data_IF_173312685294
#
_entry.id   IF_173312685294
#
_cell.length_a   1.000
_cell.length_b   1.000
_cell.length_c   1.000
_cell.angle_alpha   90.00
_cell.angle_beta   90.00
_cell.angle_gamma   90.00
#
_symmetry.space_group_name_H-M   'P 1'
#
loop_
_entity.id
_entity.type
_entity.pdbx_description
1 polymer ?
#
# COMPACT_ATOMS: atom_id res chain seq x y z
N UNK A 1 -26.21 -6.56 -35.44
CA UNK A 1 -24.81 -7.41 -35.06
C UNK A 1 -25.53 -7.84 -33.38
N UNK A 2 -25.44 -9.56 -33.56
CA UNK A 2 -25.58 -10.56 -32.60
C UNK A 2 -24.79 -10.55 -31.52
N UNK A 3 -25.12 -9.80 -30.31
CA UNK A 3 -24.04 -9.65 -29.52
C UNK A 3 -24.00 -11.04 -28.28
N UNK A 4 -23.41 -12.05 -29.14
CA UNK A 4 -23.74 -13.10 -28.29
C UNK A 4 -23.11 -13.04 -26.51
N UNK A 5 -23.70 -13.61 -25.72
CA UNK A 5 -23.75 -13.20 -24.20
C UNK A 5 -22.51 -13.87 -23.72
N UNK A 6 -21.57 -13.74 -23.79
CA UNK A 6 -19.93 -14.18 -23.20
C UNK A 6 -20.72 -14.78 -21.88
N UNK A 7 -20.31 -16.67 -21.87
CA UNK A 7 -20.98 -17.57 -21.20
C UNK A 7 -19.98 -17.23 -19.98
N UNK A 8 -21.16 -17.01 -18.77
CA UNK A 8 -20.68 -16.73 -17.40
C UNK A 8 -19.69 -17.60 -16.85
N UNK A 9 -18.50 -17.16 -16.55
CA UNK A 9 -17.40 -17.55 -15.82
C UNK A 9 -17.44 -18.59 -14.57
N UNK A 10 -16.71 -19.67 -14.75
CA UNK A 10 -17.08 -20.70 -13.58
C UNK A 10 -17.01 -19.96 -12.46
N UNK A 11 -17.63 -20.18 -10.97
CA UNK A 11 -17.18 -19.70 -9.53
C UNK A 11 -15.81 -19.92 -8.85
N UNK A 12 -15.62 -20.91 -9.41
CA UNK A 12 -14.14 -21.45 -9.07
C UNK A 12 -13.36 -20.74 -9.51
N UNK A 13 -13.09 -20.49 -10.50
CA UNK A 13 -12.43 -19.53 -11.26
C UNK A 13 -12.25 -17.91 -10.67
N UNK A 14 -13.70 -17.34 -10.39
CA UNK A 14 -13.69 -16.01 -9.78
C UNK A 14 -12.90 -16.27 -8.67
N UNK A 15 -13.44 -17.04 -7.15
CA UNK A 15 -12.75 -17.52 -5.93
C UNK A 15 -11.24 -17.35 -6.16
N UNK A 16 -10.91 -18.39 -7.49
CA UNK A 16 -9.47 -18.48 -7.29
C UNK A 16 -8.51 -17.32 -7.73
N UNK A 17 -9.24 -16.83 -8.91
CA UNK A 17 -8.27 -15.02 -9.25
C UNK A 17 -8.65 -13.96 -8.14
N UNK A 18 -9.68 -13.94 -7.09
CA UNK A 18 -9.74 -13.27 -6.18
C UNK A 18 -9.04 -13.57 -5.02
N UNK A 19 -8.76 -14.74 -4.70
CA UNK A 19 -7.84 -15.37 -3.46
C UNK A 19 -6.71 -15.05 -3.81
N UNK A 20 -6.11 -15.20 -5.55
CA UNK A 20 -4.78 -14.80 -5.53
C UNK A 20 -4.71 -13.24 -5.70
N UNK A 21 -5.18 -12.49 -5.90
CA UNK A 21 -5.40 -11.12 -5.92
C UNK A 21 -4.52 -10.70 -4.47
N UNK A 22 -5.82 -11.34 -4.11
CA UNK A 22 -5.40 -10.55 -2.38
C UNK A 22 -4.41 -11.25 -2.13
N UNK A 23 -3.72 -12.58 -2.10
CA UNK A 23 -2.73 -12.80 -1.60
C UNK A 23 -0.93 -11.96 -2.23
N UNK A 24 -1.50 -11.60 -3.40
CA UNK A 24 -0.69 -10.82 -4.30
C UNK A 24 -0.22 -9.61 -3.74
N UNK A 25 -1.73 -8.93 -3.30
CA UNK A 25 -2.03 -7.70 -2.68
C UNK A 25 -0.94 -7.38 -1.16
N UNK A 26 -0.91 -8.79 -0.51
CA UNK A 26 -0.54 -8.46 0.47
C UNK A 26 1.16 -8.75 0.76
N UNK A 27 1.28 -9.06 -0.20
CA UNK A 27 2.85 -9.33 -0.57
C UNK A 27 3.11 -7.70 -1.33
N UNK A 28 2.62 -7.31 -1.97
CA UNK A 28 3.28 -5.82 -2.54
C UNK A 28 2.83 -5.03 -1.47
N UNK A 29 1.89 -4.81 -0.72
CA UNK A 29 1.67 -3.95 0.25
C UNK A 29 3.25 -4.22 1.40
N UNK A 30 2.92 -5.12 2.16
CA UNK A 30 4.43 -5.92 2.53
C UNK A 30 6.05 -4.84 1.90
N UNK A 31 5.99 -5.00 0.73
CA UNK A 31 7.31 -4.45 -0.07
C UNK A 31 7.04 -3.18 -0.18
N UNK A 32 6.36 -2.78 -0.24
CA UNK A 32 5.80 -1.25 -0.23
C UNK A 32 6.40 -0.38 0.90
N UNK A 33 5.38 -1.38 2.27
CA UNK A 33 6.00 -0.41 3.81
C UNK A 33 7.49 -0.66 4.17
N UNK A 34 7.68 -2.05 3.68
CA UNK A 34 9.26 -1.74 3.51
C UNK A 34 10.31 -0.46 2.81
N UNK A 35 9.72 -0.68 2.16
CA UNK A 35 10.52 0.72 0.67
C UNK A 35 10.34 2.05 1.32
N UNK A 36 8.82 2.11 2.05
CA UNK A 36 8.88 3.66 3.17
C UNK A 36 9.76 3.69 4.33
N UNK A 37 10.09 2.95 4.59
CA UNK A 37 10.81 2.10 5.91
C UNK A 37 12.37 2.87 5.58
N UNK A 38 12.34 2.05 4.52
CA UNK A 38 14.07 2.25 3.85
C UNK A 38 14.47 3.82 3.28
N UNK A 39 12.96 4.39 2.76
CA UNK A 39 13.21 6.03 2.59
C UNK A 39 12.93 6.70 3.80
N UNK A 40 12.73 6.17 4.77
CA UNK A 40 12.65 7.43 6.09
C UNK A 40 14.78 6.91 7.05
N UNK A 41 14.53 5.43 6.62
CA UNK A 41 16.03 5.36 7.24
C UNK A 41 16.54 5.92 6.16
N UNK A 42 17.07 6.11 5.67
CA UNK A 42 17.87 7.22 4.09
C UNK A 42 18.10 8.58 4.46
N UNK A 43 16.82 9.09 4.74
CA UNK A 43 16.22 10.41 5.22
C UNK A 43 17.38 10.97 6.32
N UNK A 44 17.09 9.64 7.31
CA UNK A 44 17.43 10.29 8.83
C UNK A 44 19.31 9.57 8.65
N UNK A 45 19.86 8.64 8.11
CA UNK A 45 20.98 8.47 8.26
C UNK A 45 21.69 8.92 7.42
N UNK A 46 21.65 9.66 6.82
CA UNK A 46 22.17 10.84 5.53
C UNK A 46 22.13 12.19 5.98
N UNK A 47 20.95 12.56 6.44
CA UNK A 47 20.35 14.22 6.93
C UNK A 47 22.36 15.15 7.65
N UNK A 48 22.29 14.01 8.60
CA UNK A 48 24.02 14.84 9.23
C UNK A 48 25.01 14.96 8.31
N UNK A 49 25.11 14.15 7.04
CA UNK A 49 26.24 14.81 6.34
C UNK A 49 25.48 15.42 5.28
N UNK A 50 24.14 15.22 4.80
CA UNK A 50 23.44 16.69 3.83
C UNK A 50 23.75 18.37 4.72
N UNK A 51 23.56 18.21 6.17
CA UNK A 51 23.83 19.61 6.61
C UNK A 51 25.17 19.75 7.10
N UNK A 52 26.37 18.89 6.91
CA UNK A 52 27.76 18.97 7.03
C UNK A 52 28.08 19.80 5.41
N UNK A 53 27.39 19.46 4.23
CA UNK A 53 27.70 19.62 3.04
C UNK A 53 26.36 21.10 2.84
N UNK A 54 26.18 22.04 3.93
CA UNK A 54 25.09 23.04 3.91
C UNK A 54 23.71 22.88 2.63
N UNK A 55 23.17 21.44 3.30
CA UNK A 55 22.16 21.18 2.47
C UNK A 55 20.95 20.13 3.38
N UNK A 56 19.75 19.50 2.75
CA UNK A 56 18.79 18.60 3.80
C UNK A 56 18.35 17.63 2.85
N UNK A 57 18.08 16.57 3.91
CA UNK A 57 17.37 15.76 3.34
C UNK A 57 16.08 15.34 3.61
N UNK A 58 15.38 16.43 4.47
CA UNK A 58 14.34 16.66 5.02
C UNK A 58 13.36 16.35 3.93
N UNK A 59 12.28 15.04 4.29
CA UNK A 59 11.06 15.07 3.48
C UNK A 59 11.15 13.59 2.39
N UNK A 60 12.52 13.60 2.00
CA UNK A 60 12.99 12.27 1.14
C UNK A 60 12.42 11.10 1.42
N UNK A 61 11.76 10.68 2.84
CA UNK A 61 11.46 9.48 3.43
C UNK A 61 9.72 9.60 3.19
N UNK A 62 9.40 10.88 3.20
CA UNK A 62 8.00 11.56 2.41
C UNK A 62 7.74 11.24 0.84
N UNK A 63 8.67 11.72 0.29
CA UNK A 63 9.01 11.73 -1.12
C UNK A 63 9.11 10.29 -1.52
N UNK A 64 9.94 9.47 -1.35
CA UNK A 64 10.47 8.49 -1.98
C UNK A 64 10.11 6.94 -1.21
N UNK A 65 9.72 7.58 -0.03
CA UNK A 65 8.96 6.24 0.76
C UNK A 65 7.11 6.32 0.75
N UNK A 66 6.71 7.35 1.44
CA UNK A 66 5.41 7.09 2.02
C UNK A 66 4.63 7.40 0.64
N UNK A 67 5.14 8.63 -0.23
CA UNK A 67 3.54 8.91 -1.38
C UNK A 67 4.34 7.59 -2.08
N UNK A 68 4.87 6.92 -2.76
CA UNK A 68 4.54 5.86 -3.21
C UNK A 68 3.38 4.57 -2.33
N UNK A 69 3.25 4.57 -1.41
CA UNK A 69 2.68 3.75 -0.60
C UNK A 69 1.50 4.11 -0.78
N UNK A 70 1.12 5.77 -0.37
CA UNK A 70 -0.31 6.41 -0.66
C UNK A 70 -0.87 5.80 -2.06
N UNK A 71 0.19 6.50 -3.23
CA UNK A 71 -0.31 5.78 -4.62
C UNK A 71 -0.69 4.59 -4.89
N UNK A 72 -0.20 3.62 -4.46
CA UNK A 72 -0.75 2.20 -4.43
C UNK A 72 -2.07 2.14 -3.92
N UNK A 73 -2.21 2.49 -2.34
CA UNK A 73 -3.41 2.41 -1.80
C UNK A 73 -4.50 3.10 -2.64
N UNK A 74 -4.08 4.37 -3.73
CA UNK A 74 -5.50 4.78 -4.02
C UNK A 74 -5.69 3.60 -5.29
N UNK A 75 -4.61 3.60 -5.80
CA UNK A 75 -5.09 2.27 -7.31
C UNK A 75 -5.65 1.50 -6.96
N UNK A 76 -5.16 0.79 -5.51
CA UNK A 76 -6.04 -1.01 -5.13
C UNK A 76 -7.58 -0.18 -4.74
N UNK A 77 -7.55 0.87 -3.85
CA UNK A 77 -8.73 0.89 -3.82
C UNK A 77 -10.03 1.91 -4.85
N UNK A 78 -9.37 2.11 -5.95
CA UNK A 78 -10.28 2.57 -6.84
C UNK A 78 -10.34 1.21 -7.74
N UNK A 79 -9.25 0.58 -8.22
CA UNK A 79 -9.71 -0.89 -8.50
C UNK A 79 -10.83 -1.48 -7.88
N UNK A 80 -10.49 -1.98 -6.46
CA UNK A 80 -11.60 -2.55 -6.11
C UNK A 80 -12.75 -2.03 -5.55
N UNK A 81 -13.45 -1.02 -5.81
CA UNK A 81 -14.57 0.23 -5.82
C UNK A 81 -15.18 -0.10 -7.12
N UNK A 82 -14.10 -0.01 -8.34
CA UNK A 82 -14.79 -0.18 -9.39
C UNK A 82 -15.29 -1.91 -10.12
N UNK A 83 -14.52 -2.57 -9.23
CA UNK A 83 -14.41 -4.13 -9.56
C UNK A 83 -16.40 -4.22 -8.76
N UNK A 84 -16.26 -4.00 -7.17
CA UNK A 84 -17.56 -4.50 -6.60
C UNK A 84 -18.64 -3.91 -7.22
N UNK A 85 -18.70 -2.56 -7.67
CA UNK A 85 -19.50 -1.65 -7.93
C UNK A 85 -20.45 -2.27 -9.46
N UNK A 86 -19.90 -3.20 -10.01
CA UNK A 86 -20.62 -4.08 -10.80
C UNK A 86 -21.88 -4.73 -10.64
N UNK A 87 -22.92 -4.13 -10.08
CA UNK A 87 -24.27 -4.82 -9.62
C UNK A 87 -24.82 -3.99 -9.29
N UNK A 88 -26.11 -4.00 -8.48
CA UNK A 88 -27.19 -3.12 -8.11
C UNK A 88 -26.51 -2.53 -6.76
N UNK A 89 -25.55 -2.73 -6.16
CA UNK A 89 -25.24 -2.17 -4.67
C UNK A 89 -24.51 -1.07 -5.10
N UNK A 90 -25.49 -0.03 -3.43
CA UNK A 90 -24.90 1.20 -3.68
C UNK A 90 -23.54 1.67 -3.24
N UNK A 91 -23.13 2.86 -4.11
CA UNK A 91 -22.13 3.25 -3.66
C UNK A 91 -21.59 3.44 -1.97
N UNK A 92 -21.77 3.64 -1.15
CA UNK A 92 -21.72 3.62 -0.07
C UNK A 92 -20.96 2.08 0.30
N UNK A 93 -21.63 1.16 0.50
CA UNK A 93 -21.44 -0.39 0.94
C UNK A 93 -20.31 -0.78 -0.36
N UNK A 94 -20.43 -0.40 -1.91
CA UNK A 94 -19.43 -0.65 -2.07
C UNK A 94 -18.15 0.09 -1.85
N UNK A 95 -17.80 1.10 -1.37
CA UNK A 95 -16.68 1.98 -0.65
C UNK A 95 -16.37 1.23 0.52
N UNK A 96 -17.20 1.10 1.51
CA UNK A 96 -17.44 0.27 3.10
C UNK A 96 -15.94 -1.29 2.76
N UNK A 97 -17.13 -1.72 1.53
CA UNK A 97 -16.10 -2.95 1.44
C UNK A 97 -14.67 -2.27 0.96
N UNK A 98 -14.69 -1.91 -0.01
CA UNK A 98 -13.42 -2.07 -0.68
C UNK A 98 -12.32 -1.55 0.15
N UNK A 99 -12.66 -0.37 1.54
CA UNK A 99 -11.47 -0.11 2.02
C UNK A 99 -11.78 -1.27 3.38
N UNK A 100 -12.58 -1.58 3.24
CA UNK A 100 -12.45 -2.97 4.55
C UNK A 100 -11.01 -4.08 4.18
N UNK A 101 -11.42 -4.02 2.75
CA UNK A 101 -10.35 -5.17 1.55
C UNK A 101 -8.85 -4.84 1.80
N UNK A 102 -9.21 -3.14 1.69
CA UNK A 102 -7.73 -2.25 1.54
C UNK A 102 -6.72 -2.73 2.77
N UNK A 103 -7.68 -2.20 3.86
CA UNK A 103 -7.15 -2.39 5.35
C UNK A 103 -6.53 -3.66 5.46
N UNK A 104 -7.53 -5.22 5.41
CA UNK A 104 -6.78 -6.05 5.61
C UNK A 104 -6.10 -6.71 4.39
N UNK A 105 -5.69 -5.88 3.76
CA UNK A 105 -4.59 -6.39 2.56
C UNK A 105 -3.07 -5.65 3.27
N UNK A 106 -3.36 -4.17 3.07
CA UNK A 106 -2.04 -3.78 3.37
C UNK A 106 -1.43 -3.81 4.83
N UNK A 107 -2.68 -3.89 6.31
CA UNK A 107 -2.20 -3.67 7.71
C UNK A 107 -1.12 -4.59 7.77
N UNK A 108 -0.99 -6.04 7.48
CA UNK A 108 -0.12 -6.87 7.91
C UNK A 108 1.30 -6.98 7.67
N UNK A 109 1.28 -5.84 6.14
CA UNK A 109 2.63 -5.11 6.01
C UNK A 109 3.08 -4.19 6.83
N UNK A 110 2.15 -3.18 6.85
CA UNK A 110 2.96 -2.58 8.11
C UNK A 110 2.82 -2.85 9.34
N UNK A 111 2.25 -3.73 10.04
CA UNK A 111 2.55 -4.16 11.34
C UNK A 111 3.89 -4.45 11.44
N UNK A 112 4.08 -5.54 10.43
CA UNK A 112 5.59 -6.52 9.88
C UNK A 112 6.82 -5.03 10.19
N UNK A 113 6.24 -4.22 9.13
CA UNK A 113 7.35 -3.21 9.33
C UNK A 113 7.53 -2.38 10.65
N UNK A 114 6.94 -1.95 11.15
CA UNK A 114 6.33 -1.83 12.57
C UNK A 114 7.47 -2.03 13.53
N UNK A 115 6.47 -3.54 13.70
CA UNK A 115 7.49 -4.54 14.60
C UNK A 115 9.40 -4.73 14.45
N UNK A 116 9.47 -4.84 13.17
CA UNK A 116 10.77 -4.58 12.33
C UNK A 116 11.64 -3.45 12.70
N UNK A 117 11.03 -2.16 12.86
CA UNK A 117 11.64 -0.99 13.21
C UNK A 117 11.70 -0.71 14.69
N UNK A 118 11.04 -1.55 15.88
CA UNK A 118 10.75 -1.35 16.94
C UNK A 118 9.74 -0.20 16.79
N UNK A 119 8.56 0.20 15.96
CA UNK A 119 7.79 1.05 16.72
C UNK A 119 8.30 2.55 16.03
N UNK A 120 9.30 2.87 15.62
CA UNK A 120 10.23 4.09 15.42
C UNK A 120 10.44 4.48 13.72
N UNK A 121 9.43 3.70 12.84
CA UNK A 121 9.77 4.06 11.61
C UNK A 121 9.67 5.41 11.30
N UNK A 122 8.60 6.24 11.75
CA UNK A 122 9.20 7.74 11.52
C UNK A 122 9.61 8.34 12.25
N UNK A 123 10.40 7.81 13.42
CA UNK A 123 11.20 8.72 14.20
C UNK A 123 12.38 8.92 14.11
N UNK A 124 13.17 9.68 14.18
CA UNK A 124 14.67 9.82 13.53
C UNK A 124 15.37 9.37 14.41
N UNK A 125 16.43 8.29 14.89
CA UNK A 125 16.69 7.70 15.87
C UNK A 125 17.81 8.86 16.33
N UNK A 126 17.86 8.51 17.42
CA UNK A 126 19.02 9.98 18.91
C UNK A 126 19.96 9.76 18.44
N UNK A 127 21.11 10.49 17.57
CA UNK A 127 22.52 10.24 17.54
C UNK A 127 22.94 10.96 18.69
N UNK A 128 23.50 10.37 19.61
CA UNK A 128 24.21 10.75 20.60
C UNK A 128 25.39 11.72 20.17
N UNK A 129 25.85 13.01 20.49
CA UNK A 129 26.90 13.30 19.42
C UNK A 129 28.50 12.99 20.50
#
# INVERSE_FOLDING_TARGET
>A
MRTESRPARPIALRVAAWTLALLLSVILFAVAWAWCWLGFEEEFSEEGKAQAAGTTMAGWGLQFGLIPVLVLHALVLIGLFLAIRGGRRGVGLSLLIALGILVAASLPGFVVVQVLSGGSMFEPPVYVP
#
